data_IF_706539114254
#
_entry.id   IF_706539114254
#
_cell.length_a   1.000
_cell.length_b   1.000
_cell.length_c   1.000
_cell.angle_alpha   90.00
_cell.angle_beta   90.00
_cell.angle_gamma   90.00
#
_symmetry.space_group_name_H-M   'P 1'
#
loop_
_entity.id
_entity.type
_entity.pdbx_description
1 polymer ?
#
# COMPACT_ATOMS: atom_id res chain seq x y z
N UNK A 1 7.30 16.74 -17.84
CA UNK A 1 7.97 16.49 -16.88
C UNK A 1 7.94 15.67 -15.32
N UNK A 2 6.97 15.50 -15.06
CA UNK A 2 6.08 14.58 -14.31
C UNK A 2 6.97 13.14 -14.54
N UNK A 3 7.01 12.99 -15.55
CA UNK A 3 8.18 11.89 -16.24
C UNK A 3 9.65 11.44 -15.88
N UNK A 4 9.81 12.92 -15.62
CA UNK A 4 11.70 12.72 -15.17
C UNK A 4 11.75 12.11 -13.86
N UNK A 5 11.00 12.38 -13.25
CA UNK A 5 11.08 11.36 -11.74
C UNK A 5 9.83 10.55 -11.13
N UNK A 6 9.90 9.26 -10.90
CA UNK A 6 9.17 8.39 -10.52
C UNK A 6 7.85 8.82 -9.22
N UNK A 7 6.88 8.29 -9.56
CA UNK A 7 5.92 8.74 -8.48
C UNK A 7 6.65 8.32 -6.75
N UNK A 8 7.35 7.50 -6.59
CA UNK A 8 7.76 7.45 -5.34
C UNK A 8 8.47 8.26 -4.79
N UNK A 9 9.02 9.28 -5.38
CA UNK A 9 9.64 10.20 -5.09
C UNK A 9 8.75 11.27 -4.75
N UNK A 10 7.93 11.45 -5.41
CA UNK A 10 6.68 12.65 -5.26
C UNK A 10 6.09 12.21 -3.81
N UNK A 11 5.76 11.11 -3.76
CA UNK A 11 4.98 10.46 -1.85
C UNK A 11 6.20 10.33 -0.94
N UNK A 12 7.55 11.23 -1.56
CA UNK A 12 8.41 11.48 -0.40
C UNK A 12 8.15 12.37 -0.18
N UNK A 13 8.39 13.14 -0.97
CA UNK A 13 7.90 14.61 -0.50
C UNK A 13 6.78 15.53 -0.37
N UNK A 14 5.92 14.71 -0.79
CA UNK A 14 4.44 14.87 -0.21
C UNK A 14 4.07 14.29 0.82
N UNK A 15 4.62 13.58 2.01
CA UNK A 15 4.47 13.16 3.31
C UNK A 15 4.63 14.42 3.99
N UNK A 16 3.26 13.77 5.19
CA UNK A 16 3.35 14.96 6.17
C UNK A 16 4.47 15.06 7.40
N UNK A 17 5.27 15.98 7.09
CA UNK A 17 6.48 16.55 8.03
C UNK A 17 5.73 17.14 9.22
N UNK A 18 5.90 16.30 10.43
CA UNK A 18 5.83 16.74 11.34
C UNK A 18 5.39 15.43 12.71
N UNK A 19 5.16 15.41 13.96
CA UNK A 19 4.65 14.21 14.87
C UNK A 19 3.83 13.68 14.44
N UNK A 20 3.40 12.14 14.35
CA UNK A 20 2.65 11.39 14.40
C UNK A 20 1.76 11.71 15.99
N UNK A 21 0.80 12.45 15.51
CA UNK A 21 -0.31 12.34 16.75
C UNK A 21 -0.99 11.25 16.60
N UNK A 22 -1.22 10.48 15.75
CA UNK A 22 -1.71 8.84 15.93
C UNK A 22 -1.24 8.19 16.67
N UNK A 23 -1.59 7.26 17.81
CA UNK A 23 -0.71 6.43 18.93
C UNK A 23 -1.20 4.99 17.63
N UNK A 24 -2.13 4.99 17.11
CA UNK A 24 -2.27 3.65 16.37
C UNK A 24 -1.49 3.80 14.51
N UNK A 25 -0.57 3.12 14.82
CA UNK A 25 -0.37 3.08 12.71
C UNK A 25 -1.67 1.93 12.50
N UNK A 26 -2.24 1.97 11.35
CA UNK A 26 -2.62 1.00 11.02
C UNK A 26 -1.63 0.03 9.98
N UNK A 27 -2.15 -1.27 9.71
CA UNK A 27 -0.82 -1.88 9.16
C UNK A 27 -0.51 -1.80 8.01
N UNK A 28 0.86 -0.83 7.70
CA UNK A 28 1.04 -1.03 6.36
C UNK A 28 0.22 0.01 5.25
N UNK A 29 0.45 0.01 3.75
CA UNK A 29 -0.27 0.46 3.03
C UNK A 29 -1.52 -0.30 2.48
N UNK A 30 -2.11 -1.10 3.53
CA UNK A 30 -3.47 -1.85 3.14
C UNK A 30 -4.70 -1.00 2.68
N UNK A 31 -5.52 -1.29 2.12
CA UNK A 31 -6.99 -0.56 1.75
C UNK A 31 -7.89 -1.17 2.79
N UNK A 32 -8.82 -0.51 2.85
CA UNK A 32 -9.74 -1.23 3.64
C UNK A 32 -10.41 -2.49 2.23
N UNK A 33 -10.45 -3.33 2.35
CA UNK A 33 -10.76 -4.17 1.29
C UNK A 33 -12.07 -4.37 0.84
N UNK A 34 -12.43 -3.78 -0.10
CA UNK A 34 -13.66 -4.18 -1.33
C UNK A 34 -14.08 -2.70 -1.21
N UNK A 35 -13.94 -1.54 -0.24
CA UNK A 35 -14.28 0.29 -0.41
C UNK A 35 -13.89 0.85 -1.31
N UNK A 36 -12.58 1.21 -1.80
CA UNK A 36 -12.13 2.13 -2.61
C UNK A 36 -12.39 1.67 -3.99
N UNK A 37 -12.28 -0.06 -3.95
CA UNK A 37 -12.25 -0.45 -5.12
C UNK A 37 -12.90 -2.09 -4.78
N UNK A 38 -13.56 -2.75 -6.04
CA UNK A 38 -14.18 -3.91 -5.69
C UNK A 38 -13.86 -4.74 -7.17
N UNK A 39 -13.94 -5.91 -6.81
CA UNK A 39 -13.68 -6.76 -7.40
C UNK A 39 -14.97 -7.88 -8.00
N UNK A 40 -15.37 -8.91 -8.77
CA UNK A 40 -16.45 -9.13 -8.25
C UNK A 40 -16.63 -10.75 -9.09
N UNK A 41 -16.58 -11.77 -8.74
CA UNK A 41 -16.44 -12.75 -9.31
C UNK A 41 -17.90 -13.03 -10.25
N UNK A 42 -17.51 -14.39 -11.22
CA UNK A 42 -19.06 -14.28 -12.37
C UNK A 42 -20.07 -15.27 -11.22
N UNK A 43 -19.78 -15.60 -9.89
CA UNK A 43 -20.45 -16.19 -9.10
C UNK A 43 -21.15 -14.92 -7.87
N UNK A 44 -20.58 -13.73 -7.97
CA UNK A 44 -21.16 -12.91 -7.74
C UNK A 44 -20.45 -12.50 -6.19
N UNK A 45 -19.23 -13.20 -5.55
CA UNK A 45 -18.67 -12.93 -4.90
C UNK A 45 -17.79 -11.28 -5.10
N UNK A 46 -17.70 -10.66 -3.93
CA UNK A 46 -16.27 -9.31 -3.87
C UNK A 46 -15.64 -9.95 -3.12
N UNK A 47 -14.42 -9.22 -3.87
CA UNK A 47 -13.09 -8.97 -3.62
C UNK A 47 -12.40 -7.83 -2.94
N UNK A 48 -10.96 -7.61 -2.81
CA UNK A 48 -10.75 -5.96 -2.62
C UNK A 48 -10.20 -5.51 -3.54
N UNK A 49 -9.62 -5.81 -4.92
CA UNK A 49 -9.16 -5.29 -5.90
C UNK A 49 -9.08 -6.62 -7.32
N UNK A 50 -8.91 -6.58 -8.37
CA UNK A 50 -8.53 -7.20 -9.18
C UNK A 50 -7.37 -7.64 -9.29
N UNK A 51 -6.31 -6.85 -8.96
CA UNK A 51 -4.96 -7.68 -8.19
C UNK A 51 -4.69 -8.67 -7.07
N UNK A 52 -5.81 -8.57 -6.37
CA UNK A 52 -5.60 -9.75 -5.35
C UNK A 52 -6.62 -10.95 -5.67
N UNK A 53 -7.53 -10.55 -6.82
CA UNK A 53 -7.90 -11.74 -7.66
C UNK A 53 -9.45 -12.12 -6.49
N UNK A 54 -9.69 -14.02 -6.86
CA UNK A 54 -10.17 -14.66 -5.61
C UNK A 54 -9.76 -14.93 -4.51
N UNK A 55 -8.59 -14.48 -3.66
CA UNK A 55 -8.19 -14.86 -2.64
C UNK A 55 -8.63 -14.44 -1.43
N UNK A 56 -9.10 -13.61 -1.63
CA UNK A 56 -9.73 -12.88 -0.55
C UNK A 56 -11.35 -12.44 -0.54
N UNK A 57 -11.88 -13.24 -0.42
CA UNK A 57 -13.70 -12.95 -0.14
C UNK A 57 -13.82 -12.05 0.76
N UNK A 58 -14.55 -10.64 0.46
CA UNK A 58 -15.29 -10.20 1.63
C UNK A 58 -16.63 -9.50 1.55
N UNK A 59 -17.37 -10.43 0.75
CA UNK A 59 -18.60 -10.07 0.60
C UNK A 59 -19.29 -10.63 -0.69
N UNK A 60 -20.65 -10.83 -0.66
CA UNK A 60 -21.26 -10.91 -2.09
C UNK A 60 -22.32 -9.68 -2.80
N UNK A 61 -22.58 -9.99 -4.07
CA UNK A 61 -23.47 -8.82 -4.43
C UNK A 61 -24.86 -8.37 -3.57
N UNK A 62 -25.07 -9.63 -3.10
CA UNK A 62 -26.90 -10.05 -2.32
C UNK A 62 -26.74 -9.03 -1.21
N UNK A 63 -25.71 -9.25 -0.59
CA UNK A 63 -25.67 -8.92 1.37
C UNK A 63 -24.56 -7.48 0.91
N UNK A 64 -23.81 -7.00 -0.05
CA UNK A 64 -22.83 -6.26 0.14
C UNK A 64 -21.41 -6.72 0.36
N UNK A 65 -21.15 -5.72 1.04
CA UNK A 65 -19.43 -6.16 2.24
C UNK A 65 -19.76 -6.94 3.21
N UNK A 66 -19.15 -7.88 3.62
CA UNK A 66 -19.62 -8.49 5.11
C UNK A 66 -17.67 -7.79 6.12
N UNK A 67 -18.41 -7.05 7.15
CA UNK A 67 -17.45 -5.89 7.80
C UNK A 67 -16.69 -7.54 8.75
N UNK A 68 -17.33 -8.42 9.08
CA UNK A 68 -16.90 -9.55 9.71
C UNK A 68 -15.56 -9.66 9.06
N UNK A 69 -16.26 -10.31 8.51
CA UNK A 69 -14.81 -11.26 6.94
C UNK A 69 -13.93 -10.31 6.84
N UNK A 70 -14.11 -8.70 6.58
CA UNK A 70 -12.57 -8.00 5.99
C UNK A 70 -12.19 -7.61 7.50
N UNK A 71 -12.65 -7.56 8.88
CA UNK A 71 -12.19 -7.47 9.93
C UNK A 71 -11.12 -8.31 10.29
N UNK A 72 -11.90 -9.91 10.07
CA UNK A 72 -11.07 -11.58 10.32
C UNK A 72 -9.87 -10.83 9.48
N UNK A 73 -9.73 -10.56 7.47
CA UNK A 73 -9.11 -10.24 6.74
C UNK A 73 -7.65 -9.50 7.28
N UNK A 74 -8.02 -8.63 7.94
CA UNK A 74 -7.20 -7.44 8.39
C UNK A 74 -6.49 -8.02 9.50
N UNK A 75 -7.11 -8.70 10.57
CA UNK A 75 -6.77 -9.24 12.08
C UNK A 75 -5.52 -10.51 11.57
N UNK A 76 -6.07 -11.12 10.71
CA UNK A 76 -5.12 -12.30 10.25
C UNK A 76 -3.41 -11.68 9.56
N UNK A 77 -3.98 -10.78 8.62
CA UNK A 77 -2.79 -9.86 7.75
C UNK A 77 -2.01 -8.96 9.03
N UNK A 78 -2.72 -8.59 9.77
CA UNK A 78 -1.92 -7.86 10.94
C UNK A 78 -1.09 -8.55 11.91
N UNK A 79 -1.98 -10.00 12.45
CA UNK A 79 -1.09 -10.62 13.50
C UNK A 79 0.42 -11.41 12.10
N UNK A 80 0.31 -11.83 10.95
CA UNK A 80 1.09 -12.26 10.30
C UNK A 80 2.47 -11.20 10.48
N UNK A 81 2.06 -9.91 10.30
CA UNK A 81 2.94 -9.02 10.29
C UNK A 81 3.70 -7.48 10.99
N UNK A 82 2.91 -7.49 12.36
CA UNK A 82 3.11 -6.97 13.39
C UNK A 82 4.21 -6.89 13.55
N UNK A 83 5.22 -7.97 14.02
CA UNK A 83 6.94 -7.73 14.58
C UNK A 83 7.20 -7.09 13.99
N UNK A 84 7.41 -7.30 12.48
CA UNK A 84 8.39 -6.68 11.27
C UNK A 84 8.22 -5.02 11.14
N UNK A 85 6.47 -4.71 11.38
CA UNK A 85 6.30 -3.58 10.53
C UNK A 85 6.56 -2.58 12.13
N UNK A 86 6.18 -2.81 13.13
CA UNK A 86 6.42 -2.27 14.30
C UNK A 86 8.02 -1.53 14.52
N UNK A 87 8.76 -2.31 14.20
CA UNK A 87 10.86 -1.93 14.05
C UNK A 87 11.18 -1.42 12.50
N UNK A 88 9.69 -0.95 11.38
CA UNK A 88 10.36 -1.16 10.22
C UNK A 88 10.20 0.29 10.72
N UNK A 89 11.44 0.89 10.12
CA UNK A 89 12.21 2.51 10.13
C UNK A 89 10.94 3.28 8.56
N UNK A 90 10.55 2.20 7.57
CA UNK A 90 9.97 2.97 6.35
C UNK A 90 8.67 2.82 6.49
N UNK A 91 7.72 2.80 7.87
CA UNK A 91 6.38 2.31 7.72
C UNK A 91 5.67 3.08 7.39
N UNK A 92 5.96 4.58 8.05
CA UNK A 92 4.88 5.42 7.19
C UNK A 92 4.91 5.73 5.79
N UNK A 93 6.02 5.67 5.04
CA UNK A 93 6.10 5.05 3.69
C UNK A 93 5.65 4.28 2.72
N UNK A 94 5.44 2.49 3.79
CA UNK A 94 5.06 1.81 3.14
C UNK A 94 3.89 1.86 2.07
N UNK A 95 3.72 1.16 1.01
CA UNK A 95 2.53 1.01 0.60
C UNK A 95 2.31 -0.16 -0.75
N UNK A 96 2.98 -1.60 0.59
CA UNK A 96 3.05 -2.73 0.44
C UNK A 96 1.77 -3.30 1.06
N UNK A 97 0.79 -4.29 0.32
CA UNK A 97 -0.12 -4.51 0.66
C UNK A 97 -0.55 -5.89 0.42
N UNK A 98 -1.63 -6.32 0.36
CA UNK A 98 -1.76 -7.99 1.01
C UNK A 98 -1.40 -8.64 -0.18
N UNK A 99 -0.84 -8.38 -1.40
CA UNK A 99 -0.47 -8.85 -2.50
C UNK A 99 0.85 -9.80 -1.98
N UNK A 100 1.54 -8.77 -1.41
CA UNK A 100 3.12 -9.37 -1.08
C UNK A 100 3.05 -10.38 -0.13
N UNK A 101 1.62 -11.11 0.51
CA UNK A 101 1.75 -12.68 1.35
C UNK A 101 0.74 -13.14 1.05
N UNK A 102 -0.43 -12.65 0.07
CA UNK A 102 -1.94 -13.66 -0.15
C UNK A 102 -0.81 -14.64 -0.98
N UNK A 103 -1.61 -15.81 -0.81
CA UNK A 103 -1.25 -17.11 -2.07
C UNK A 103 -2.82 -17.97 -1.48
N UNK A 104 -2.16 -19.01 -2.39
CA UNK A 104 -3.60 -19.78 -2.51
C UNK A 104 -3.80 -20.66 -1.46
N UNK A 105 -2.70 -20.64 -0.56
CA UNK A 105 -2.80 -21.38 1.03
C UNK A 105 -3.54 -20.27 2.47
N UNK A 106 -3.57 -18.78 2.12
CA UNK A 106 -3.61 -17.91 3.16
C UNK A 106 -2.43 -16.98 2.75
N UNK A 107 -1.98 -16.27 4.17
CA UNK A 107 -0.73 -15.52 4.23
C UNK A 107 0.25 -16.34 4.38
N UNK A 108 0.97 -15.94 3.63
CA UNK A 108 2.90 -16.29 3.93
C UNK A 108 3.51 -14.98 4.37
N UNK A 109 4.05 -15.35 5.04
CA UNK A 109 5.24 -14.77 6.14
C UNK A 109 6.53 -14.47 5.29
N UNK A 110 7.15 -15.73 4.85
CA UNK A 110 8.49 -15.74 3.90
C UNK A 110 8.06 -14.81 2.75
N UNK A 111 6.78 -15.17 1.82
CA UNK A 111 7.06 -14.42 0.67
C UNK A 111 7.11 -13.04 1.49
N UNK A 112 5.92 -12.09 2.46
CA UNK A 112 5.58 -11.00 2.57
C UNK A 112 7.11 -10.06 2.88
N UNK A 113 8.33 -11.03 3.63
CA UNK A 113 9.29 -10.78 4.38
C UNK A 113 10.41 -10.17 2.79
N UNK A 114 10.32 -10.97 2.02
CA UNK A 114 11.10 -11.03 0.93
C UNK A 114 10.56 -9.73 -0.28
N UNK A 115 9.07 -9.22 -0.54
CA UNK A 115 8.69 -8.09 -0.54
C UNK A 115 8.66 -7.46 -0.04
N UNK A 116 9.04 -6.95 1.47
CA UNK A 116 9.62 -6.29 2.26
C UNK A 116 10.66 -5.91 2.23
N UNK A 117 12.18 -6.75 1.97
CA UNK A 117 13.27 -6.78 1.45
C UNK A 117 13.33 -6.06 0.19
N UNK A 118 12.94 -6.48 -0.47
CA UNK A 118 13.44 -5.36 -2.02
C UNK A 118 12.32 -4.22 -1.71
N UNK A 119 11.01 -3.97 -1.67
CA UNK A 119 10.63 -2.57 -1.05
C UNK A 119 11.71 -1.85 -0.46
N UNK A 120 12.25 -1.94 0.62
CA UNK A 120 13.34 -1.13 1.85
C UNK A 120 14.32 -0.69 0.58
N UNK A 121 15.35 -1.66 0.00
CA UNK A 121 15.69 -1.46 -0.87
C UNK A 121 15.88 -0.34 -1.62
N UNK A 122 14.55 -0.89 -2.57
CA UNK A 122 13.79 0.62 -3.30
C UNK A 122 14.04 1.51 -2.27
N UNK A 123 13.10 1.71 -1.55
CA UNK A 123 13.21 2.84 -1.04
C UNK A 123 14.02 4.13 -0.39
N UNK A 124 14.81 3.34 -0.28
CA UNK A 124 16.64 3.75 0.37
C UNK A 124 17.24 4.22 -0.87
N UNK A 125 17.13 3.75 -1.83
CA UNK A 125 17.51 4.34 -3.18
C UNK A 125 16.48 5.69 -3.62
N UNK A 126 15.26 5.44 -3.64
CA UNK A 126 14.75 6.76 -3.74
C UNK A 126 14.48 7.96 -2.89
N UNK A 127 15.35 7.74 -1.41
CA UNK A 127 14.93 8.47 -0.27
C UNK A 127 16.51 9.26 -0.30
N UNK A 128 17.66 8.69 -0.89
CA UNK A 128 18.77 9.18 -1.36
C UNK A 128 18.88 10.05 -2.71
N UNK A 129 17.89 9.75 -3.45
CA UNK A 129 18.01 10.26 -4.59
C UNK A 129 17.47 11.92 -4.27
N UNK A 130 16.09 11.73 -3.85
CA UNK A 130 15.26 12.79 -2.99
C UNK A 130 16.22 13.52 -2.66
N UNK A 131 16.96 13.08 -1.34
CA UNK A 131 17.81 13.97 -0.93
C UNK A 131 18.88 14.91 -1.87
N UNK A 132 19.32 13.88 -2.52
CA UNK A 132 20.55 14.73 -3.73
C UNK A 132 19.40 15.80 -4.36
N UNK A 133 18.56 15.70 -4.82
CA UNK A 133 17.91 16.68 -5.78
C UNK A 133 17.39 17.98 -5.00
N UNK A 134 16.95 17.86 -3.99
CA UNK A 134 16.48 18.62 -3.01
C UNK A 134 17.70 19.65 -2.39
N UNK A 135 18.91 18.70 -2.70
CA UNK A 135 19.99 18.87 -1.92
C UNK A 135 20.58 20.49 -2.70
N UNK A 136 20.12 20.15 -4.14
CA UNK A 136 20.62 21.03 -5.14
C UNK A 136 19.81 22.05 -6.10
N UNK A 137 18.35 21.72 -5.62
CA UNK A 137 17.03 22.44 -5.31
C UNK A 137 16.13 22.50 -4.53
N UNK A 138 15.95 23.18 -3.25
CA UNK A 138 15.06 22.96 -2.66
C UNK A 138 13.33 22.97 -3.49
N UNK A 139 13.21 23.69 -4.38
CA UNK A 139 11.73 24.42 -5.00
C UNK A 139 11.46 22.78 -6.37
N UNK A 140 12.77 21.93 -6.52
CA UNK A 140 12.67 21.08 -7.31
C UNK A 140 11.15 20.12 -7.73
N UNK A 141 10.30 20.11 -6.07
CA UNK A 141 9.15 19.81 -6.37
C UNK A 141 7.72 20.39 -6.44
N UNK A 142 8.22 22.55 -6.12
CA UNK A 142 6.85 22.99 -5.91
C UNK A 142 6.25 23.04 -6.70
N UNK A 143 4.65 22.74 -6.52
CA UNK A 143 3.98 23.03 -7.43
C UNK A 143 3.72 22.14 -8.73
N UNK A 144 4.28 20.79 -8.18
CA UNK A 144 4.25 19.84 -9.00
C UNK A 144 3.66 18.44 -8.02
N UNK A 145 2.25 18.82 -8.60
CA UNK A 145 1.62 17.81 -8.02
C UNK A 145 2.01 16.25 -9.24
N UNK A 146 2.16 14.84 -9.04
CA UNK A 146 1.78 13.89 -9.93
C UNK A 146 0.44 13.93 -10.23
N UNK A 147 -0.29 14.39 -11.34
CA UNK A 147 -1.43 14.17 -11.71
C UNK A 147 -1.79 12.85 -12.72
N UNK A 148 -2.44 11.67 -11.94
CA UNK A 148 -2.66 10.57 -12.91
C UNK A 148 -3.63 11.06 -13.67
N UNK A 149 -2.83 11.69 -15.07
CA UNK A 149 -3.88 11.73 -16.32
C UNK A 149 -4.38 10.51 -16.14
N UNK A 150 -5.65 10.09 -16.21
CA UNK A 150 -6.56 9.02 -16.67
C UNK A 150 -6.49 9.74 -18.36
N UNK A 151 -6.22 8.24 -18.99
CA UNK A 151 -6.55 8.58 -20.40
C UNK A 151 -8.31 8.73 -20.37
N UNK A 152 -8.63 9.76 -20.58
CA UNK A 152 -10.37 9.88 -20.92
C UNK A 152 -9.90 8.85 -22.61
N UNK A 153 -10.90 7.72 -22.24
CA UNK A 153 -11.06 7.04 -23.33
C UNK A 153 -12.38 6.54 -22.89
#
# INVERSE_FOLDING_TARGET
MSELFGKEIFRIHNLPKGEVRNKYLHPNGICYPGYYKAFVSPEGFIYPCEKVGYMLKVGDIFNGLNEDLIEETIGRYTDLVENMCKECWAVRLCNVCFISAITENGFDYERKKEFCKYTLSTLEKNIKSYIKIISKNREAFNGKKFKMVWADT
#
